data_IF_938624525049
#
_entry.id   IF_938624525049
#
_cell.length_a   1.000
_cell.length_b   1.000
_cell.length_c   1.000
_cell.angle_alpha   90.00
_cell.angle_beta   90.00
_cell.angle_gamma   90.00
#
_symmetry.space_group_name_H-M   'P 1'
#
loop_
_entity.id
_entity.type
_entity.pdbx_description
1 polymer ?
#
# COMPACT_ATOMS: atom_id res chain seq x y z
N UNK A 1 3.34 0.36 23.38
CA UNK A 1 3.15 0.01 22.18
C UNK A 1 4.63 0.58 21.30
N UNK A 2 4.92 -1.10 20.78
CA UNK A 2 6.36 -1.05 20.05
C UNK A 2 6.33 -1.05 18.51
N UNK A 3 6.39 -0.43 17.90
CA UNK A 3 6.57 0.09 15.81
C UNK A 3 7.17 -0.79 15.33
N UNK A 4 6.63 -1.08 13.90
CA UNK A 4 7.66 -2.17 13.11
C UNK A 4 9.07 -1.21 13.08
N UNK A 5 9.48 0.31 13.09
CA UNK A 5 10.67 0.88 12.83
C UNK A 5 11.43 0.24 13.96
N UNK A 6 10.37 0.68 15.56
CA UNK A 6 11.71 -0.60 16.80
C UNK A 6 12.26 -1.53 16.10
N UNK A 7 11.29 -2.75 15.68
CA UNK A 7 11.58 -3.84 15.59
C UNK A 7 12.53 -3.91 14.58
N UNK A 8 12.46 -3.59 13.65
CA UNK A 8 13.79 -3.35 12.56
C UNK A 8 15.11 -2.43 12.69
N UNK A 9 14.81 -1.09 13.61
CA UNK A 9 16.04 -1.05 14.11
C UNK A 9 16.67 -1.92 15.13
N UNK A 10 16.02 -2.72 16.14
CA UNK A 10 16.58 -3.77 16.77
C UNK A 10 17.58 -4.76 16.18
N UNK A 11 16.39 -5.39 15.14
CA UNK A 11 17.12 -6.30 14.43
C UNK A 11 18.24 -6.21 13.74
N UNK A 12 17.97 -4.70 12.93
CA UNK A 12 19.69 -4.39 12.50
C UNK A 12 20.64 -3.99 13.19
N UNK A 13 20.63 -3.18 14.53
CA UNK A 13 21.39 -3.12 15.45
C UNK A 13 20.56 -3.05 17.06
N UNK A 14 20.65 -3.75 17.58
CA UNK A 14 20.18 -3.84 19.34
C UNK A 14 20.84 -2.52 19.82
N UNK A 15 22.21 -2.08 19.50
CA UNK A 15 22.85 -1.28 20.32
C UNK A 15 22.26 0.29 19.62
N UNK A 16 21.94 -0.03 18.41
CA UNK A 16 21.27 1.61 17.72
C UNK A 16 19.92 1.72 18.45
N UNK A 17 19.17 0.81 18.52
CA UNK A 17 18.00 0.53 18.92
C UNK A 17 18.17 1.32 20.77
N UNK A 18 18.84 0.72 21.39
CA UNK A 18 19.15 0.65 22.94
C UNK A 18 19.29 2.72 22.95
N UNK A 19 19.95 3.15 22.15
CA UNK A 19 20.87 4.45 22.10
C UNK A 19 19.40 5.41 21.64
N UNK A 20 18.48 4.80 20.90
CA UNK A 20 17.55 5.85 20.30
C UNK A 20 16.57 5.45 21.09
N UNK A 21 16.03 4.51 21.90
CA UNK A 21 14.86 4.17 22.52
C UNK A 21 14.93 3.94 24.12
N UNK A 22 16.23 4.00 25.14
CA UNK A 22 16.27 4.02 26.10
C UNK A 22 16.80 5.44 27.02
N UNK A 23 18.18 5.61 25.71
CA UNK A 23 19.38 6.84 26.18
C UNK A 23 18.73 8.38 25.35
N UNK A 24 17.41 7.69 24.29
CA UNK A 24 16.69 8.94 23.77
C UNK A 24 17.77 9.71 22.78
N UNK A 25 18.87 8.99 22.46
CA UNK A 25 19.66 9.51 21.17
C UNK A 25 19.12 10.05 20.00
N UNK A 26 19.06 10.98 19.15
CA UNK A 26 18.47 11.13 18.07
C UNK A 26 19.08 10.78 16.68
N UNK A 27 18.69 9.98 15.64
CA UNK A 27 19.55 9.95 14.34
C UNK A 27 19.98 11.07 13.89
N UNK A 28 21.46 11.08 13.12
CA UNK A 28 21.64 12.57 12.51
C UNK A 28 20.99 12.39 11.66
N UNK A 29 20.45 11.17 11.00
CA UNK A 29 20.15 10.61 9.51
C UNK A 29 18.58 11.68 9.28
N UNK A 30 17.88 12.30 9.91
CA UNK A 30 17.12 12.61 9.93
C UNK A 30 15.85 13.20 8.49
N UNK A 31 16.80 13.73 7.96
CA UNK A 31 16.89 14.14 6.14
C UNK A 31 16.44 13.44 5.47
N UNK A 32 17.08 11.89 5.23
CA UNK A 32 17.30 10.94 4.54
C UNK A 32 15.99 10.23 4.84
N UNK A 33 15.68 10.12 6.29
CA UNK A 33 14.62 9.39 7.23
C UNK A 33 13.24 10.12 6.85
N UNK A 34 13.05 11.49 6.73
CA UNK A 34 11.84 12.33 6.05
C UNK A 34 11.99 11.98 4.70
N UNK A 35 12.55 12.06 3.35
CA UNK A 35 12.61 11.78 2.38
C UNK A 35 12.10 10.62 1.66
N UNK A 36 12.84 9.04 2.85
CA UNK A 36 12.08 8.26 2.77
C UNK A 36 10.53 7.90 3.21
N UNK A 37 10.22 8.81 4.34
CA UNK A 37 9.10 8.57 4.32
C UNK A 37 7.95 9.53 3.61
N UNK A 38 8.17 10.41 2.69
CA UNK A 38 7.90 11.21 2.11
C UNK A 38 7.57 10.01 0.45
N UNK A 39 8.79 9.38 0.49
CA UNK A 39 8.50 8.32 -0.76
C UNK A 39 7.69 7.29 -0.99
N UNK A 40 7.42 6.74 0.42
CA UNK A 40 6.60 5.78 0.79
C UNK A 40 5.48 6.25 0.60
N UNK A 41 4.76 7.72 0.95
CA UNK A 41 3.55 7.54 1.03
C UNK A 41 2.98 8.01 -0.37
N UNK A 42 4.20 8.55 -1.42
CA UNK A 42 3.98 9.13 -2.30
C UNK A 42 3.39 7.26 -3.02
N UNK A 43 4.36 6.28 -3.05
CA UNK A 43 4.25 4.72 -3.63
C UNK A 43 2.62 4.55 -3.00
N UNK A 44 2.37 4.73 -1.64
CA UNK A 44 0.77 3.95 -1.12
C UNK A 44 -0.14 5.16 -1.56
N UNK A 45 0.14 6.00 -2.08
CA UNK A 45 -1.27 6.57 -2.81
C UNK A 45 -1.53 6.18 -4.24
N UNK A 46 0.22 5.86 -5.52
CA UNK A 46 -0.32 5.35 -6.22
C UNK A 46 -0.82 3.94 -6.77
N UNK A 47 -0.39 3.06 -5.02
CA UNK A 47 -0.67 2.08 -5.04
C UNK A 47 -2.37 1.93 -4.50
N UNK A 48 -2.61 2.91 -3.93
CA UNK A 48 -4.62 2.77 -3.78
C UNK A 48 -5.05 3.39 -5.09
N UNK A 49 -4.67 4.05 -5.83
CA UNK A 49 -4.83 4.52 -7.44
C UNK A 49 -5.15 2.80 -8.12
N UNK A 50 -4.33 2.20 -8.13
CA UNK A 50 -4.12 0.97 -8.62
C UNK A 50 -5.42 0.40 -8.14
N UNK A 51 -5.75 0.12 -6.99
CA UNK A 51 -6.51 -0.36 -6.78
C UNK A 51 -7.96 -0.06 -6.78
N UNK A 52 -8.04 1.12 -7.10
CA UNK A 52 -9.56 1.57 -7.17
C UNK A 52 -9.84 1.20 -9.08
N UNK A 53 -8.51 1.71 -9.66
CA UNK A 53 -8.99 1.33 -11.39
C UNK A 53 -9.03 -0.48 -11.46
N UNK A 54 -8.24 -1.08 -10.76
CA UNK A 54 -8.43 -2.32 -11.00
C UNK A 54 -10.11 -3.27 -10.98
N UNK A 55 -10.54 -2.09 -9.17
CA UNK A 55 -11.83 -2.77 -9.09
C UNK A 55 -12.87 -2.06 -10.11
N UNK A 56 -12.56 -0.63 -10.52
CA UNK A 56 -13.41 -0.05 -11.85
C UNK A 56 -13.21 -0.90 -13.17
N UNK A 57 -11.80 -1.56 -13.89
CA UNK A 57 -11.92 -2.98 -14.36
C UNK A 57 -12.64 -3.73 -14.49
N UNK A 58 -12.75 -4.92 -13.36
CA UNK A 58 -13.40 -5.71 -13.05
C UNK A 58 -15.02 -5.20 -12.82
N UNK A 59 -15.39 -4.48 -12.25
CA UNK A 59 -16.92 -4.25 -12.47
C UNK A 59 -17.19 -3.76 -13.34
N UNK A 60 -16.83 -2.70 -14.83
CA UNK A 60 -16.80 -3.07 -16.49
C UNK A 60 -17.01 -4.27 -17.22
N UNK A 61 -16.02 -4.63 -16.96
CA UNK A 61 -16.26 -6.52 -17.34
C UNK A 61 -17.16 -7.03 -17.18
N UNK A 62 -17.51 -6.96 -15.62
CA UNK A 62 -18.74 -7.75 -15.24
C UNK A 62 -20.16 -7.41 -15.61
N UNK A 63 -19.72 -5.77 -16.14
CA UNK A 63 -21.60 -5.66 -16.60
C UNK A 63 -21.09 -5.81 -18.18
N UNK A 64 -20.22 -5.79 -18.26
CA UNK A 64 -19.84 -6.56 -20.16
C UNK A 64 -20.23 -7.68 -20.56
N UNK A 65 -20.42 -8.23 -19.22
CA UNK A 65 -20.49 -9.66 -19.45
C UNK A 65 -22.13 -10.13 -19.11
N UNK A 66 -22.49 -9.40 -18.14
CA UNK A 66 -24.07 -9.43 -17.80
C UNK A 66 -24.52 -8.72 -19.13
N UNK A 67 -24.47 -7.84 -19.89
CA UNK A 67 -24.73 -7.34 -21.00
C UNK A 67 -25.07 -8.24 -22.27
N UNK A 68 -23.92 -8.81 -22.47
CA UNK A 68 -23.46 -9.81 -23.36
C UNK A 68 -24.47 -11.51 -23.22
N UNK A 69 -24.79 -11.63 -22.07
CA UNK A 69 -25.48 -13.17 -21.26
C UNK A 69 -27.19 -12.47 -21.65
N UNK A 70 -27.38 -11.16 -20.72
CA UNK A 70 -28.88 -10.94 -21.54
C UNK A 70 -28.96 -11.05 -23.01
N UNK A 71 -28.16 -10.45 -23.97
CA UNK A 71 -28.69 -10.24 -25.33
C UNK A 71 -28.44 -11.29 -25.54
N UNK A 72 -27.88 -12.81 -25.27
CA UNK A 72 -28.02 -14.45 -25.96
C UNK A 72 -28.72 -14.89 -25.65
N UNK A 73 -29.13 -14.54 -24.37
CA UNK A 73 -30.97 -15.16 -23.60
C UNK A 73 -31.82 -14.63 -24.74
N UNK A 74 -32.12 -13.60 -25.05
CA UNK A 74 -32.93 -12.59 -25.50
C UNK A 74 -33.03 -12.76 -27.09
N UNK A 75 -31.74 -13.33 -27.59
CA UNK A 75 -31.96 -13.61 -29.15
C UNK A 75 -32.12 -15.60 -29.49
N UNK A 76 -31.65 -16.36 -28.02
CA UNK A 76 -31.90 -17.24 -28.42
C UNK A 76 -33.79 -17.57 -27.83
N UNK A 77 -34.40 -16.96 -26.83
CA UNK A 77 -35.82 -16.59 -26.96
C UNK A 77 -36.50 -16.54 -28.01
N UNK A 78 -36.13 -15.65 -29.33
CA UNK A 78 -36.75 -15.52 -30.61
C UNK A 78 -36.32 -17.30 -31.38
#
# INVERSE_FOLDING_TARGET
MIRASEVGQYVFCARAWWYARVKGYRSANVRAMQAGTARHQAHGRAVEGYHRLRLAAFGLLAVAFLLLLAWLLLSLGK
#
